data_IF_045391369084
#
_entry.id   IF_045391369084
#
_cell.length_a   1.000
_cell.length_b   1.000
_cell.length_c   1.000
_cell.angle_alpha   90.00
_cell.angle_beta   90.00
_cell.angle_gamma   90.00
#
_symmetry.space_group_name_H-M   'P 1'
#
loop_
_entity.id
_entity.type
_entity.pdbx_description
1 polymer ?
#
# COMPACT_ATOMS: atom_id res chain seq x y z
N UNK A 1 94.75 -20.29 -26.25
CA UNK A 1 93.62 -19.14 -26.53
C UNK A 1 92.40 -19.63 -27.24
N UNK A 2 91.36 -19.88 -26.72
CA UNK A 2 90.30 -20.18 -27.30
C UNK A 2 89.27 -19.06 -27.49
N UNK A 3 88.77 -18.16 -28.21
CA UNK A 3 87.16 -17.43 -28.21
C UNK A 3 86.42 -18.71 -28.36
N UNK A 4 85.32 -18.74 -27.16
CA UNK A 4 84.06 -18.86 -27.24
C UNK A 4 83.41 -17.93 -27.43
N UNK A 5 82.39 -18.18 -28.35
CA UNK A 5 81.19 -17.60 -29.29
C UNK A 5 79.88 -17.78 -28.27
N UNK A 6 79.34 -16.88 -27.65
CA UNK A 6 77.99 -16.72 -26.60
C UNK A 6 76.90 -16.33 -28.12
N UNK A 7 76.06 -17.29 -27.74
CA UNK A 7 74.66 -16.89 -28.26
C UNK A 7 73.32 -16.70 -28.32
N UNK A 8 72.73 -15.89 -28.68
CA UNK A 8 71.96 -15.06 -27.92
C UNK A 8 70.68 -15.93 -27.89
N UNK A 9 69.93 -16.16 -26.41
CA UNK A 9 68.74 -16.76 -26.38
C UNK A 9 67.34 -15.84 -26.66
N UNK A 10 66.76 -16.47 -27.34
CA UNK A 10 65.39 -15.34 -27.94
C UNK A 10 64.76 -15.94 -26.60
N UNK A 11 64.23 -14.45 -25.97
CA UNK A 11 63.15 -14.88 -25.22
C UNK A 11 61.57 -14.75 -26.16
N UNK A 12 61.11 -16.30 -26.15
CA UNK A 12 59.32 -16.25 -26.04
C UNK A 12 58.90 -15.76 -25.02
N UNK A 13 58.01 -14.27 -25.22
CA UNK A 13 57.14 -13.87 -24.34
C UNK A 13 55.78 -13.85 -25.20
N UNK A 14 55.52 -15.13 -24.43
CA UNK A 14 53.93 -15.35 -24.13
C UNK A 14 53.32 -14.43 -23.84
N UNK A 15 52.14 -13.87 -24.59
CA UNK A 15 51.06 -12.76 -24.47
C UNK A 15 49.57 -13.77 -23.92
N UNK A 16 49.65 -14.26 -22.58
CA UNK A 16 48.43 -14.60 -22.23
C UNK A 16 47.62 -13.59 -21.61
N UNK A 17 46.25 -13.63 -22.94
CA UNK A 17 45.00 -13.14 -23.08
C UNK A 17 43.66 -13.30 -21.67
N UNK A 18 44.59 -13.01 -20.70
CA UNK A 18 43.22 -12.93 -19.94
C UNK A 18 41.86 -12.40 -20.04
N UNK A 19 41.35 -13.78 -20.13
CA UNK A 19 39.99 -13.32 -20.89
C UNK A 19 38.78 -13.02 -19.31
N UNK A 20 38.31 -11.51 -18.97
CA UNK A 20 37.43 -11.16 -18.06
C UNK A 20 36.05 -12.26 -18.42
N UNK A 21 35.95 -12.80 -17.71
CA UNK A 21 34.60 -13.23 -17.45
C UNK A 21 33.53 -12.19 -16.94
N UNK A 22 32.61 -11.43 -17.66
CA UNK A 22 31.39 -10.64 -17.26
C UNK A 22 30.58 -11.69 -16.45
N UNK A 23 30.53 -11.07 -15.61
CA UNK A 23 29.64 -11.58 -14.26
C UNK A 23 28.35 -11.11 -15.03
N UNK A 24 28.03 -11.62 -15.35
CA UNK A 24 26.03 -11.97 -15.38
C UNK A 24 25.95 -11.13 -13.97
N UNK A 25 25.22 -10.50 -13.59
CA UNK A 25 24.55 -10.39 -12.23
C UNK A 25 23.66 -11.05 -12.05
N UNK A 26 23.55 -11.80 -11.47
CA UNK A 26 22.71 -12.61 -10.69
C UNK A 26 21.85 -11.52 -9.68
N UNK A 27 20.65 -11.51 -10.18
CA UNK A 27 19.66 -10.61 -9.63
C UNK A 27 19.65 -11.03 -8.69
N UNK A 28 20.17 -10.84 -7.10
CA UNK A 28 19.81 -11.55 -5.40
C UNK A 28 18.11 -11.24 -5.36
N UNK A 29 17.34 -11.93 -5.66
CA UNK A 29 16.44 -11.76 -5.34
C UNK A 29 16.20 -11.66 -3.80
N UNK A 30 16.17 -10.83 -3.76
CA UNK A 30 15.18 -10.15 -2.44
C UNK A 30 14.45 -10.94 -1.57
N UNK A 31 14.26 -10.86 -0.20
CA UNK A 31 13.34 -12.34 0.04
C UNK A 31 12.19 -10.94 0.46
N UNK A 32 11.59 -10.75 -0.58
CA UNK A 32 10.44 -10.08 -0.76
C UNK A 32 9.42 -11.21 -0.43
N UNK A 33 8.28 -9.88 0.05
CA UNK A 33 6.57 -10.99 0.55
C UNK A 33 6.25 -12.28 -0.98
N UNK A 34 7.02 -12.42 -1.59
CA UNK A 34 6.48 -13.34 -2.78
C UNK A 34 5.23 -12.67 -3.38
N UNK A 35 5.09 -11.28 -3.38
CA UNK A 35 4.25 -10.91 -4.69
C UNK A 35 4.52 -9.35 -4.88
N UNK A 36 3.86 -8.63 -5.47
CA UNK A 36 4.68 -7.43 -5.94
C UNK A 36 3.28 -6.39 -6.82
N UNK A 37 3.88 -5.69 -7.04
CA UNK A 37 2.58 -4.59 -8.17
C UNK A 37 2.98 -4.40 -9.49
N UNK A 38 4.29 -5.17 -10.09
CA UNK A 38 3.90 -5.48 -11.48
C UNK A 38 4.81 -6.42 -11.91
N UNK A 39 4.98 -6.89 -13.27
CA UNK A 39 5.79 -8.04 -13.70
C UNK A 39 5.02 -9.19 -13.33
N UNK A 40 5.67 -10.63 -13.27
CA UNK A 40 5.67 -11.77 -13.06
C UNK A 40 4.75 -12.13 -11.00
N UNK A 41 5.35 -11.01 -10.60
CA UNK A 41 4.26 -11.15 -9.06
C UNK A 41 3.48 -10.33 -9.49
N UNK A 42 3.39 -9.52 -10.17
CA UNK A 42 2.13 -7.83 -9.71
C UNK A 42 0.52 -8.97 -9.89
N UNK A 43 -0.78 -8.10 -9.35
CA UNK A 43 -1.94 -8.10 -9.37
C UNK A 43 -2.30 -9.61 -10.30
N UNK A 44 -2.13 -9.36 -11.91
CA UNK A 44 -2.39 -10.29 -12.99
C UNK A 44 -2.71 -11.83 -12.09
N UNK A 45 -1.33 -12.02 -11.63
CA UNK A 45 -0.67 -13.51 -11.37
C UNK A 45 -0.77 -13.69 -9.94
N UNK A 46 -1.13 -13.21 -8.91
CA UNK A 46 -1.34 -12.99 -7.54
C UNK A 46 -1.67 -14.58 -6.87
N UNK A 47 -3.06 -14.70 -8.06
CA UNK A 47 -3.76 -16.06 -7.31
C UNK A 47 -2.99 -16.97 -8.00
N UNK A 48 -2.10 -16.92 -8.47
CA UNK A 48 -1.10 -18.13 -8.82
C UNK A 48 -0.16 -18.22 -8.58
N UNK A 49 0.17 -17.39 -7.41
CA UNK A 49 1.50 -17.14 -6.65
C UNK A 49 1.76 -18.37 -5.24
N UNK A 50 0.92 -18.43 -4.74
CA UNK A 50 0.52 -19.24 -4.00
C UNK A 50 -1.02 -19.97 -3.48
N UNK A 51 -1.15 -21.15 -2.74
CA UNK A 51 -2.76 -21.25 -2.95
C UNK A 51 -3.41 -20.72 -2.05
N UNK A 52 -2.72 -20.16 -1.13
CA UNK A 52 -3.65 -19.34 -0.33
C UNK A 52 -4.03 -18.21 -0.62
N UNK A 53 -3.86 -17.76 -2.04
CA UNK A 53 -4.01 -16.35 -2.80
C UNK A 53 -5.32 -16.67 -3.91
N UNK A 54 -5.86 -18.48 -3.91
CA UNK A 54 -6.46 -18.09 -4.42
C UNK A 54 -7.42 -17.61 -4.99
N UNK A 55 -8.01 -16.49 -3.96
CA UNK A 55 -8.85 -15.24 -3.58
C UNK A 55 -8.62 -14.51 -4.84
N UNK A 56 -7.57 -14.05 -4.82
CA UNK A 56 -7.10 -12.69 -5.75
C UNK A 56 -7.42 -12.95 -6.98
N UNK A 57 -7.66 -14.10 -7.82
CA UNK A 57 -7.66 -14.50 -9.68
C UNK A 57 -9.79 -15.02 -9.07
N UNK A 58 -9.75 -15.78 -7.91
CA UNK A 58 -11.05 -16.50 -7.65
C UNK A 58 -12.37 -16.13 -7.18
N UNK A 59 -12.38 -14.81 -6.50
CA UNK A 59 -13.24 -14.21 -6.04
C UNK A 59 -13.98 -13.57 -6.40
N UNK A 60 -15.33 -13.70 -5.96
CA UNK A 60 -16.40 -12.59 -6.53
C UNK A 60 -16.47 -11.40 -6.24
N UNK A 61 -16.00 -10.80 -4.72
CA UNK A 61 -16.07 -9.61 -4.08
C UNK A 61 -14.93 -8.50 -3.70
N UNK A 62 -14.05 -8.80 -5.08
CA UNK A 62 -12.93 -8.10 -4.65
C UNK A 62 -12.55 -6.56 -4.88
N UNK A 63 -12.15 -6.11 -3.88
CA UNK A 63 -11.42 -4.09 -4.13
C UNK A 63 -9.98 -4.39 -4.63
N UNK A 64 -10.05 -3.52 -4.77
CA UNK A 64 -11.04 -1.78 -5.39
C UNK A 64 -12.06 -2.36 -6.36
N UNK A 65 -12.68 -1.05 -6.10
CA UNK A 65 -13.50 -1.21 -7.47
C UNK A 65 -13.66 0.48 -7.85
N UNK A 66 -14.44 0.82 -9.09
CA UNK A 66 -14.88 1.56 -9.77
C UNK A 66 -16.30 1.61 -8.75
N UNK A 67 -16.88 2.69 -8.11
CA UNK A 67 -17.77 3.27 -7.54
C UNK A 67 -19.05 3.92 -8.65
N UNK A 68 -19.51 3.43 -9.20
CA UNK A 68 -20.48 3.74 -10.06
C UNK A 68 -22.06 3.29 -9.52
N UNK A 69 -23.03 4.02 -10.15
CA UNK A 69 -24.65 3.49 -9.84
C UNK A 69 -24.82 3.52 -8.53
N UNK A 70 -24.26 3.96 -7.33
CA UNK A 70 -24.83 3.81 -6.16
C UNK A 70 -26.08 4.27 -5.70
N UNK A 71 -26.80 3.04 -4.67
CA UNK A 71 -27.82 3.58 -4.59
C UNK A 71 -28.48 4.26 -3.03
N UNK A 72 -28.85 5.12 -3.26
CA UNK A 72 -29.11 5.80 -1.46
C UNK A 72 -30.15 5.03 -1.03
N UNK A 73 -29.17 5.29 0.34
CA UNK A 73 -29.51 4.50 1.37
C UNK A 73 -29.89 4.96 2.46
N UNK A 74 -30.43 4.90 3.78
CA UNK A 74 -30.89 5.30 4.81
C UNK A 74 -29.51 4.30 5.91
N UNK A 75 -28.38 5.14 5.14
CA UNK A 75 -26.72 3.86 6.34
C UNK A 75 -27.01 5.18 7.27
N UNK A 76 -26.54 4.25 8.41
CA UNK A 76 -26.12 5.00 9.82
C UNK A 76 -24.88 5.35 9.43
N UNK A 77 -24.94 6.80 10.34
CA UNK A 77 -23.51 7.82 10.27
C UNK A 77 -22.41 6.54 11.17
N UNK A 78 -21.18 6.96 10.31
CA UNK A 78 -19.83 6.95 11.16
C UNK A 78 -19.87 7.31 11.92
N UNK A 79 -19.51 6.67 13.32
CA UNK A 79 -19.22 7.52 14.43
C UNK A 79 -17.76 6.96 14.73
N UNK A 80 -16.83 8.13 14.43
CA UNK A 80 -15.41 8.32 14.65
C UNK A 80 -14.68 8.67 16.03
N UNK A 81 -14.48 7.29 16.83
CA UNK A 81 -13.47 7.68 18.47
C UNK A 81 -12.68 7.42 18.15
N UNK A 82 -11.27 8.30 17.75
CA UNK A 82 -10.10 8.54 17.28
C UNK A 82 -9.35 9.17 18.50
N UNK A 83 -8.43 8.86 18.87
CA UNK A 83 -7.32 9.54 19.79
C UNK A 83 -5.99 9.82 19.20
N UNK A 84 -4.96 11.06 19.56
CA UNK A 84 -3.60 10.37 19.50
C UNK A 84 -3.45 9.58 20.07
N UNK A 85 -1.92 9.18 19.35
CA UNK A 85 -1.15 7.96 20.32
C UNK A 85 0.20 7.93 19.33
N UNK A 86 0.90 7.40 19.89
CA UNK A 86 2.28 7.55 19.76
C UNK A 86 2.67 7.27 17.87
N UNK A 87 3.22 7.97 17.57
CA UNK A 87 3.63 7.31 15.96
C UNK A 87 4.20 5.97 16.21
N UNK A 88 3.88 5.07 15.38
CA UNK A 88 4.27 3.76 15.32
C UNK A 88 4.26 3.60 13.79
N UNK A 89 5.39 3.91 12.69
CA UNK A 89 5.90 3.63 11.62
C UNK A 89 6.40 2.41 10.90
N UNK A 90 5.58 2.25 9.93
CA UNK A 90 6.42 1.06 9.12
C UNK A 90 6.46 1.18 7.86
N UNK A 91 7.65 1.04 7.05
CA UNK A 91 7.47 0.78 5.72
C UNK A 91 7.93 -0.97 5.45
N UNK A 92 6.58 -1.36 5.02
CA UNK A 92 6.12 -2.86 5.12
C UNK A 92 6.72 -2.92 3.67
N UNK A 93 7.49 -2.55 2.41
CA UNK A 93 8.02 -3.16 1.51
C UNK A 93 6.79 -2.57 0.36
N UNK A 94 5.63 -2.70 0.98
CA UNK A 94 4.68 -2.35 -0.13
C UNK A 94 3.75 -1.16 -0.10
N UNK A 95 4.37 -0.43 1.08
CA UNK A 95 3.35 1.00 1.48
C UNK A 95 4.23 1.26 2.49
N UNK A 96 3.84 2.88 3.55
CA UNK A 96 3.96 3.23 4.40
C UNK A 96 2.59 3.12 5.13
N UNK A 97 3.49 2.09 6.59
CA UNK A 97 1.96 1.74 7.60
C UNK A 97 2.41 2.52 8.91
N UNK A 98 1.39 2.87 9.31
CA UNK A 98 1.18 3.50 10.65
C UNK A 98 0.28 2.47 11.54
N UNK A 99 0.85 1.84 12.58
CA UNK A 99 0.23 0.78 13.52
C UNK A 99 -0.71 1.41 14.73
N UNK A 100 -1.35 1.37 14.81
CA UNK A 100 -2.39 2.34 16.35
C UNK A 100 -2.45 1.82 17.12
N UNK A 101 -2.60 2.36 18.11
CA UNK A 101 -3.15 1.79 19.41
C UNK A 101 -4.42 1.41 19.97
N UNK A 102 -4.95 0.55 20.69
CA UNK A 102 -6.44 -0.15 21.57
C UNK A 102 -6.77 1.31 21.93
N UNK A 103 -8.19 1.29 21.63
CA UNK A 103 -9.26 2.32 22.35
C UNK A 103 -9.68 3.05 21.41
N UNK A 104 -9.18 2.88 19.86
CA UNK A 104 -9.48 3.73 18.99
C UNK A 104 -10.69 3.16 17.95
N UNK A 105 -11.69 3.87 17.29
CA UNK A 105 -12.44 2.70 16.97
C UNK A 105 -13.54 4.13 16.11
N UNK A 106 -14.27 3.04 14.94
CA UNK A 106 -15.46 3.37 14.63
C UNK A 106 -16.54 2.57 15.19
N UNK A 107 -17.73 3.47 15.05
CA UNK A 107 -19.13 2.46 15.24
C UNK A 107 -19.66 3.08 13.96
N UNK A 108 -20.76 2.07 13.27
CA UNK A 108 -21.85 1.78 12.21
C UNK A 108 -22.68 1.30 12.84
N UNK A 109 -24.22 1.72 12.58
CA UNK A 109 -25.28 1.14 13.58
C UNK A 109 -24.55 0.71 14.72
N UNK A 110 -24.89 -0.59 15.16
CA UNK A 110 -24.45 -1.14 16.27
C UNK A 110 -23.25 -2.13 16.38
N UNK A 111 -22.52 -1.86 15.55
CA UNK A 111 -21.01 -2.47 15.45
C UNK A 111 -19.85 -1.66 15.42
N UNK A 112 -19.20 -1.87 16.34
CA UNK A 112 -17.89 -1.32 16.69
C UNK A 112 -16.73 -2.33 15.94
N UNK A 113 -16.22 -1.65 15.56
CA UNK A 113 -14.74 -1.95 15.37
C UNK A 113 -13.38 -1.13 15.52
N UNK A 114 -12.56 -1.89 16.16
CA UNK A 114 -11.03 -1.05 16.59
C UNK A 114 -10.24 -0.58 15.48
N UNK A 115 -9.56 0.10 15.33
CA UNK A 115 -8.61 0.64 14.41
C UNK A 115 -7.54 0.06 14.52
N UNK A 116 -6.52 -0.84 13.66
CA UNK A 116 -5.86 -1.78 14.31
C UNK A 116 -4.42 -0.71 13.36
N UNK A 117 -4.57 -0.36 12.13
CA UNK A 117 -3.81 0.60 10.97
C UNK A 117 -4.16 1.46 9.87
N UNK A 118 -3.48 2.41 9.82
CA UNK A 118 -3.98 3.06 8.43
C UNK A 118 -2.57 3.10 7.12
N UNK A 119 -2.61 2.83 6.09
CA UNK A 119 -1.71 2.98 4.98
C UNK A 119 -1.96 3.62 3.92
N UNK A 120 -1.22 4.04 3.18
CA UNK A 120 -1.05 4.71 1.78
C UNK A 120 -1.11 4.05 0.11
N UNK A 121 -1.84 4.21 -0.65
CA UNK A 121 -1.53 3.81 -1.75
C UNK A 121 -1.49 5.19 -2.99
N UNK A 122 -0.70 5.20 -3.93
CA UNK A 122 -0.46 5.88 -5.21
C UNK A 122 -0.28 5.37 -6.38
N UNK A 123 -1.46 5.68 -7.25
CA UNK A 123 -2.62 6.50 -7.01
C UNK A 123 -3.36 5.99 -6.19
N UNK A 124 -4.77 6.35 -6.38
CA UNK A 124 -6.06 5.31 -5.17
C UNK A 124 -5.98 4.76 -6.14
N UNK A 125 -6.74 3.12 -4.94
CA UNK A 125 -7.20 1.83 -5.38
C UNK A 125 -8.55 2.24 -6.05
N UNK A 126 -9.20 3.20 -5.35
CA UNK A 126 -10.68 3.43 -5.57
C UNK A 126 -10.88 4.37 -6.79
N UNK A 127 -11.89 4.17 -7.41
CA UNK A 127 -12.10 4.93 -8.58
C UNK A 127 -13.78 5.48 -8.30
N UNK A 128 -14.14 7.12 -8.11
CA UNK A 128 -15.29 6.97 -8.38
C UNK A 128 -15.64 7.32 -9.70
N UNK A 129 -16.76 6.82 -11.14
CA UNK A 129 -17.24 7.46 -12.09
C UNK A 129 -16.00 7.34 -13.19
N UNK A 130 -15.40 6.27 -12.67
CA UNK A 130 -13.69 6.05 -13.32
C UNK A 130 -12.92 7.09 -13.38
N UNK A 131 -13.16 8.26 -12.31
CA UNK A 131 -12.08 8.80 -12.11
C UNK A 131 -11.08 8.43 -10.64
N UNK A 132 -10.06 8.25 -10.91
CA UNK A 132 -8.17 7.91 -10.22
C UNK A 132 -8.33 9.51 -9.53
N UNK A 133 -7.89 9.26 -7.66
CA UNK A 133 -7.77 10.19 -7.10
C UNK A 133 -5.83 9.94 -6.90
N UNK A 134 -5.25 11.21 -6.42
CA UNK A 134 -3.76 11.08 -6.41
C UNK A 134 -3.20 10.31 -5.41
N UNK A 135 -4.13 10.29 -4.44
CA UNK A 135 -3.42 9.04 -3.25
C UNK A 135 -5.23 8.43 -2.62
N UNK A 136 -5.10 7.57 -1.92
CA UNK A 136 -5.95 7.50 -1.23
C UNK A 136 -5.32 6.56 0.59
N UNK A 137 -5.69 7.02 1.66
CA UNK A 137 -5.46 6.04 2.61
C UNK A 137 -6.46 5.08 3.20
N UNK A 138 -5.94 3.97 3.34
CA UNK A 138 -7.29 2.87 3.94
C UNK A 138 -6.63 2.74 5.55
N UNK A 139 -8.35 3.29 6.18
CA UNK A 139 -8.15 2.72 8.05
C UNK A 139 -8.61 1.63 8.03
N UNK A 140 -7.89 0.48 8.80
CA UNK A 140 -8.16 -0.76 8.77
C UNK A 140 -8.78 -0.90 10.07
N UNK A 141 -10.07 -1.72 10.25
CA UNK A 141 -10.53 -1.95 11.49
C UNK A 141 -10.89 -3.33 11.66
N UNK A 142 -10.73 -3.40 13.00
CA UNK A 142 -11.87 -5.36 13.29
C UNK A 142 -12.95 -5.24 14.26
N UNK A 143 -13.38 -6.26 13.92
CA UNK A 143 -14.59 -6.25 15.71
C UNK A 143 -13.96 -7.54 16.18
N UNK A 144 -14.93 -7.60 17.60
CA UNK A 144 -14.19 -8.70 18.59
C UNK A 144 -14.47 -9.98 17.64
N UNK A 145 -15.04 -10.19 16.56
CA UNK A 145 -15.14 -11.58 16.14
C UNK A 145 -14.31 -11.95 14.67
N UNK A 146 -13.41 -10.85 14.52
CA UNK A 146 -12.55 -10.69 13.77
C UNK A 146 -12.73 -10.07 12.41
N UNK A 147 -13.75 -9.81 12.19
CA UNK A 147 -14.21 -9.37 10.92
C UNK A 147 -13.88 -7.90 10.39
N UNK A 148 -13.30 -7.64 9.48
CA UNK A 148 -12.35 -6.30 8.92
C UNK A 148 -13.54 -5.18 8.11
N UNK A 149 -13.13 -4.15 8.79
CA UNK A 149 -14.17 -2.68 7.95
C UNK A 149 -12.64 -2.00 7.74
N UNK A 150 -13.41 -1.27 6.25
CA UNK A 150 -11.94 -0.84 5.69
C UNK A 150 -12.50 0.62 5.60
N UNK A 151 -12.31 2.07 6.46
CA UNK A 151 -12.69 3.54 5.81
C UNK A 151 -11.67 3.98 4.74
N UNK A 152 -12.09 4.01 3.53
CA UNK A 152 -10.92 4.59 2.52
C UNK A 152 -11.26 6.58 2.36
N UNK A 153 -10.08 7.16 2.69
CA UNK A 153 -10.13 8.38 2.09
C UNK A 153 -9.64 8.71 0.95
N UNK A 154 -10.53 8.94 0.10
CA UNK A 154 -9.41 9.57 -1.10
C UNK A 154 -8.29 11.00 -0.93
N UNK A 155 -7.21 10.97 -1.56
CA UNK A 155 -6.35 11.92 -1.33
C UNK A 155 -6.46 12.94 -2.53
N UNK A 156 -6.19 14.10 -2.52
CA UNK A 156 -6.60 14.80 -3.69
C UNK A 156 -5.96 15.93 -3.54
N UNK A 157 -5.03 16.03 -4.94
CA UNK A 157 -3.82 17.76 -4.68
C UNK A 157 -4.67 18.95 -4.01
N UNK A 158 -4.11 19.57 -3.13
CA UNK A 158 -4.72 20.70 -2.86
C UNK A 158 -3.42 21.33 -1.33
N UNK A 159 -3.99 21.91 -0.36
CA UNK A 159 -3.37 22.04 0.65
C UNK A 159 -2.67 21.01 1.40
N UNK A 160 -1.60 21.62 1.95
CA UNK A 160 -0.55 20.22 3.11
C UNK A 160 -1.41 20.22 3.58
N UNK A 161 -1.62 18.70 4.44
CA UNK A 161 -2.05 17.86 5.61
C UNK A 161 -1.16 17.90 6.50
N UNK A 162 -0.84 18.46 8.02
CA UNK A 162 -0.01 18.52 8.58
C UNK A 162 0.18 17.03 9.10
N UNK A 163 -0.52 16.14 9.43
CA UNK A 163 -0.84 14.93 10.05
C UNK A 163 0.77 14.35 9.04
N UNK A 164 0.04 14.48 7.68
CA UNK A 164 0.77 13.69 6.84
C UNK A 164 2.24 14.13 6.28
N UNK A 165 2.56 15.30 6.73
CA UNK A 165 3.56 16.18 6.46
C UNK A 165 4.28 15.81 7.72
N UNK A 166 3.62 15.46 9.17
CA UNK A 166 4.82 14.97 9.95
C UNK A 166 4.86 13.81 10.39
N UNK A 167 4.29 12.75 9.53
CA UNK A 167 4.05 11.03 8.91
C UNK A 167 6.16 11.25 8.39
N UNK A 168 5.63 11.90 7.19
CA UNK A 168 6.56 11.62 6.10
C UNK A 168 7.98 12.40 6.30
N UNK A 169 7.95 13.62 7.54
CA UNK A 169 9.50 13.50 7.87
C UNK A 169 9.69 12.34 9.13
N UNK A 170 9.13 11.63 9.26
CA UNK A 170 9.69 10.28 10.39
C UNK A 170 9.78 9.38 9.29
N UNK A 171 9.85 9.25 8.22
CA UNK A 171 9.64 7.78 7.19
C UNK A 171 10.85 6.65 7.64
N UNK A 172 10.44 5.60 8.06
CA UNK A 172 11.65 4.51 8.37
C UNK A 172 12.67 4.54 7.16
N UNK A 173 13.92 4.55 7.23
CA UNK A 173 15.20 4.17 6.50
C UNK A 173 15.07 2.51 6.23
N UNK A 174 14.69 1.69 7.48
CA UNK A 174 14.84 0.25 7.35
C UNK A 174 13.37 -0.42 6.75
N UNK A 175 13.07 -1.40 5.80
CA UNK A 175 12.07 -2.03 5.42
C UNK A 175 11.67 -3.18 6.62
N UNK A 176 10.41 -3.49 6.90
CA UNK A 176 9.80 -4.60 7.71
C UNK A 176 10.26 -4.42 9.04
N UNK A 177 10.04 -3.34 9.62
CA UNK A 177 10.82 -2.51 11.17
C UNK A 177 9.84 -1.49 11.46
N UNK A 178 9.24 -2.04 12.18
CA UNK A 178 8.09 -0.89 12.83
C UNK A 178 9.33 0.24 14.10
N UNK A 179 9.22 1.42 13.26
CA UNK A 179 10.22 2.20 13.89
C UNK A 179 8.93 3.04 15.35
N UNK A 180 9.30 3.08 16.82
CA UNK A 180 8.42 3.96 17.15
C UNK A 180 9.02 5.45 17.52
N UNK A 181 8.39 6.90 17.02
CA UNK A 181 9.07 7.89 16.83
C UNK A 181 8.45 8.41 18.75
N UNK A 182 9.66 8.51 19.28
CA UNK A 182 9.20 9.49 20.78
C UNK A 182 8.90 10.24 20.42
N UNK A 183 8.21 10.80 21.11
CA UNK A 183 7.73 12.68 21.72
C UNK A 183 6.76 12.65 20.26
N UNK A 184 6.80 12.11 19.17
CA UNK A 184 5.55 12.30 18.20
C UNK A 184 4.12 11.54 18.57
N UNK A 185 3.07 12.30 18.11
CA UNK A 185 1.77 11.91 18.27
C UNK A 185 1.24 12.12 17.26
N UNK A 186 0.10 11.25 16.59
CA UNK A 186 -0.78 11.52 15.60
C UNK A 186 -2.14 11.11 15.96
N UNK A 187 -3.11 11.83 15.34
CA UNK A 187 -4.53 11.47 15.14
C UNK A 187 -5.24 11.25 13.72
N UNK A 188 -5.49 10.02 13.35
CA UNK A 188 -6.13 9.36 12.47
C UNK A 188 -7.54 10.15 11.76
N UNK A 189 -7.89 10.66 12.59
CA UNK A 189 -9.38 12.33 12.38
C UNK A 189 -8.55 12.99 11.76
N UNK A 190 -7.41 13.22 11.55
CA UNK A 190 -7.03 14.58 10.79
C UNK A 190 -6.72 14.38 9.54
N UNK A 191 -7.00 13.02 9.22
CA UNK A 191 -7.41 12.52 7.71
C UNK A 191 -8.61 12.77 7.55
N UNK A 192 -9.53 12.78 7.93
CA UNK A 192 -11.13 12.58 7.64
C UNK A 192 -11.73 13.98 7.11
N UNK A 193 -12.29 13.84 5.89
CA UNK A 193 -13.06 15.24 5.39
C UNK A 193 -13.86 15.69 6.30
N UNK A 194 -14.69 16.92 6.19
CA UNK A 194 -14.99 17.64 7.50
C UNK A 194 -16.89 16.21 7.23
N UNK A 195 -17.10 16.57 6.01
CA UNK A 195 -18.35 16.07 5.60
C UNK A 195 -18.11 14.08 5.77
N UNK A 196 -18.46 13.47 5.87
CA UNK A 196 -18.49 11.77 6.46
C UNK A 196 -20.01 11.18 5.58
N UNK A 197 -20.22 11.59 4.53
CA UNK A 197 -21.04 11.14 3.19
C UNK A 197 -19.78 9.94 3.04
N UNK A 198 -20.58 8.80 2.93
CA UNK A 198 -19.52 7.70 1.93
C UNK A 198 -20.41 6.74 1.42
N UNK A 199 -20.17 5.85 0.53
CA UNK A 199 -20.56 4.61 0.06
C UNK A 199 -19.96 3.51 0.62
N UNK A 200 -20.90 2.58 0.53
CA UNK A 200 -20.33 0.87 1.27
C UNK A 200 -20.50 -0.05 0.41
N UNK A 201 -19.90 -1.28 0.20
CA UNK A 201 -20.38 -2.15 -0.38
C UNK A 201 -19.77 -3.61 0.46
N UNK A 202 -20.05 -4.97 0.39
CA UNK A 202 -18.60 -5.85 0.70
C UNK A 202 -17.89 -6.03 -0.70
N UNK A 203 -16.58 -6.14 0.27
CA UNK A 203 -15.31 -6.66 -0.63
C UNK A 203 -14.33 -7.54 -0.21
N UNK A 204 -13.13 -6.96 0.20
CA UNK A 204 -11.61 -7.93 0.20
C UNK A 204 -10.83 -7.03 0.27
N UNK A 205 -9.83 -7.87 1.02
CA UNK A 205 -8.59 -6.92 1.27
C UNK A 205 -8.03 -6.97 -0.31
N UNK A 206 -7.04 -5.85 -0.66
CA UNK A 206 -6.62 -5.42 -2.01
C UNK A 206 -4.99 -5.92 -2.25
N UNK A 207 -4.60 -6.44 -1.24
CA UNK A 207 -3.82 -7.36 -1.79
C UNK A 207 -3.64 -8.84 -0.50
N UNK A 208 -2.65 -9.51 -1.73
CA UNK A 208 -3.09 -10.75 -1.23
C UNK A 208 -2.81 -11.12 0.56
N UNK A 209 -3.82 -12.39 0.86
CA UNK A 209 -4.47 -13.14 0.19
C UNK A 209 -5.18 -12.69 -0.30
N UNK A 210 -6.22 -11.28 -0.52
CA UNK A 210 -7.46 -10.76 -1.39
C UNK A 210 -8.51 -11.57 -0.68
N UNK A 211 -8.79 -11.56 0.63
CA UNK A 211 -9.62 -12.23 1.27
C UNK A 211 -10.81 -11.55 2.06
N UNK A 212 -12.01 -12.58 0.98
CA UNK A 212 -13.67 -11.17 1.16
C UNK A 212 -13.97 -11.27 2.48
N UNK A 213 -15.39 -10.28 2.30
CA UNK A 213 -15.96 -10.52 3.65
C UNK A 213 -15.56 -8.91 4.83
N UNK A 214 -14.40 -8.49 3.83
CA UNK A 214 -14.52 -7.12 4.35
C UNK A 214 -15.62 -5.67 4.10
N UNK A 215 -16.00 -4.92 4.93
CA UNK A 215 -16.95 -4.13 4.70
C UNK A 215 -16.26 -2.86 4.47
N UNK A 216 -16.20 -2.35 3.65
CA UNK A 216 -15.77 -1.23 3.12
C UNK A 216 -16.53 -0.04 2.75
N UNK A 217 -16.36 1.64 3.57
CA UNK A 217 -16.62 2.70 3.61
C UNK A 217 -16.00 3.36 3.25
N UNK A 218 -16.47 4.35 1.90
CA UNK A 218 -15.32 5.37 0.90
C UNK A 218 -16.08 6.81 1.06
N UNK A 219 -14.92 7.84 1.97
CA UNK A 219 -15.75 8.88 1.93
C UNK A 219 -16.10 9.23 0.60
N UNK A 220 -17.53 9.98 0.79
CA UNK A 220 -17.45 10.57 -1.11
C UNK A 220 -16.59 11.87 -1.12
N UNK A 221 -16.36 13.03 0.55
CA UNK A 221 -15.07 14.01 0.43
C UNK A 221 -13.62 13.72 -0.04
N UNK A 222 -13.20 14.02 -0.29
CA UNK A 222 -11.40 14.03 -0.41
C UNK A 222 -11.36 14.92 0.37
N UNK A 223 -9.89 14.57 0.71
CA UNK A 223 -9.18 15.52 1.67
C UNK A 223 -7.92 16.36 1.05
N UNK A 224 -7.03 17.20 1.29
CA UNK A 224 -6.42 17.75 0.56
C UNK A 224 -5.21 17.08 0.84
N UNK A 225 -4.22 16.69 -0.05
CA UNK A 225 -2.55 16.65 0.49
C UNK A 225 -1.67 17.49 -0.43
N UNK A 226 -0.35 18.57 -0.08
CA UNK A 226 -0.01 18.84 -1.55
C UNK A 226 0.72 18.03 -2.40
N UNK A 227 1.36 18.89 -2.97
CA UNK A 227 1.87 18.19 -4.04
C UNK A 227 3.32 17.63 -3.95
N UNK A 228 3.87 18.44 -2.55
CA UNK A 228 5.16 17.83 -2.17
C UNK A 228 5.27 16.37 -1.63
N UNK A 229 3.77 16.06 -1.09
CA UNK A 229 3.63 14.70 -0.07
C UNK A 229 3.33 13.89 -0.97
N UNK A 230 3.12 14.24 -2.02
CA UNK A 230 1.70 13.16 -3.01
C UNK A 230 3.62 12.95 -3.62
N UNK A 231 4.31 13.92 -4.09
CA UNK A 231 5.77 13.10 -5.01
C UNK A 231 6.63 12.68 -3.57
N UNK A 232 6.36 12.91 -2.61
CA UNK A 232 7.60 12.21 -1.41
C UNK A 232 7.34 10.57 -1.37
N UNK A 233 5.91 10.59 -1.24
CA UNK A 233 5.77 9.15 -1.67
C UNK A 233 5.64 8.26 -2.58
N UNK A 234 5.48 9.29 -3.65
CA UNK A 234 5.63 8.14 -5.09
C UNK A 234 6.76 8.38 -5.27
N UNK A 235 8.24 8.83 -4.41
CA UNK A 235 9.15 8.38 -4.78
C UNK A 235 9.73 7.34 -4.01
N UNK A 236 9.00 6.86 -2.88
CA UNK A 236 9.39 5.74 -2.35
C UNK A 236 8.05 4.21 -3.27
N UNK A 237 7.16 4.67 -3.37
CA UNK A 237 5.88 4.01 -4.09
C UNK A 237 5.45 4.43 -4.98
N UNK A 238 5.85 4.24 -6.35
CA UNK A 238 5.48 5.57 -7.84
C UNK A 238 4.15 4.82 -8.00
N UNK A 239 4.01 3.32 -7.83
CA UNK A 239 2.50 2.75 -8.23
C UNK A 239 2.12 0.97 -7.32
N UNK A 240 1.36 1.48 -5.90
CA UNK A 240 0.87 0.38 -4.91
C UNK A 240 -0.26 0.29 -5.14
N UNK A 241 -0.68 0.21 -6.46
CA UNK A 241 -2.12 0.50 -6.19
C UNK A 241 -2.68 -0.95 -6.90
N UNK A 242 -3.99 -1.98 -6.42
CA UNK A 242 -4.39 -2.77 -7.10
C UNK A 242 -5.25 -2.25 -8.63
N UNK A 243 -5.35 -2.93 -9.62
CA UNK A 243 -6.72 -2.53 -10.55
C UNK A 243 -7.93 -2.72 -9.87
N UNK A 244 -8.48 -1.69 -10.41
CA UNK A 244 -9.97 -1.73 -10.10
C UNK A 244 -10.77 -3.43 -10.50
N UNK A 245 -11.71 -3.93 -9.37
CA UNK A 245 -12.45 -5.48 -9.92
C UNK A 245 -13.45 -5.34 -10.33
N UNK A 246 -14.09 -6.72 -10.81
CA UNK A 246 -15.35 -6.06 -11.27
C UNK A 246 -16.06 -6.26 -10.38
N UNK A 247 -17.56 -5.93 -10.08
CA UNK A 247 -18.59 -5.36 -9.32
C UNK A 247 -19.27 -6.44 -9.02
N UNK A 248 -19.97 -7.53 -10.16
CA UNK A 248 -20.09 -9.21 -10.00
C UNK A 248 -21.23 -8.95 -9.27
N UNK A 249 -22.46 -8.17 -9.60
CA UNK A 249 -23.94 -7.92 -9.26
C UNK A 249 -23.67 -7.42 -7.62
N UNK A 250 -22.85 -6.92 -6.86
CA UNK A 250 -22.91 -6.13 -5.55
C UNK A 250 -23.68 -4.69 -5.84
N UNK A 251 -24.18 -4.38 -4.95
CA UNK A 251 -25.09 -3.50 -5.07
C UNK A 251 -24.17 -2.35 -4.21
N UNK A 252 -23.90 -0.75 -4.88
CA UNK A 252 -23.22 -0.35 -3.68
C UNK A 252 -24.37 0.85 -3.37
N UNK A 253 -24.42 1.35 -1.97
CA UNK A 253 -24.91 1.53 -0.90
C UNK A 253 -24.54 2.81 -1.11
N UNK A 254 -25.06 4.42 -0.95
CA UNK A 254 -24.52 5.35 -0.40
C UNK A 254 -25.68 5.97 0.43
N UNK A 255 -24.87 6.66 1.41
CA UNK A 255 -25.16 8.20 2.19
C UNK A 255 -26.02 8.87 1.57
N UNK A 256 -27.33 9.37 1.93
CA UNK A 256 -28.00 10.69 1.27
C UNK A 256 -27.54 11.83 1.06
#
# INVERSE_FOLDING_TARGET
MKLGIASPSLLLVSLVSAAIPFAIGQDQKTPGHGWSYSGAEGPDHWGELKPEYDSCSLGHRQSPIDIRDAHDADLSPIHFDYKPTALKVINNGHTIQVNYDRGNSITVGNKRYELIQFHFHHPSEEEIEGKTYDMVVHLVHRDQDGNLAVVAVLLTKGRANAMVQELWEHLPEEKEKETLIHGVEINAADLLPADRGYYSFPGSLTTPPCTEGVSWFVLKTPTEISSSEIVQFGALYPHNARPVQPLNRRTILQTN
#
